data_IF_051328526851
#
_entry.id   IF_051328526851
#
_cell.length_a   1.000
_cell.length_b   1.000
_cell.length_c   1.000
_cell.angle_alpha   90.00
_cell.angle_beta   90.00
_cell.angle_gamma   90.00
#
_symmetry.space_group_name_H-M   'P 1'
#
loop_
_entity.id
_entity.type
_entity.pdbx_description
1 polymer ?
#
# COMPACT_ATOMS: atom_id res chain seq x y z
N UNK A 1 51.83 -13.04 -39.67
CA UNK A 1 52.08 -12.19 -38.87
C UNK A 1 51.51 -10.54 -38.29
N UNK A 2 51.56 -9.90 -37.53
CA UNK A 2 50.59 -8.72 -37.70
C UNK A 2 48.69 -9.34 -36.92
N UNK A 3 48.30 -9.55 -36.16
CA UNK A 3 47.32 -9.36 -35.95
C UNK A 3 46.59 -8.13 -35.34
N UNK A 4 45.18 -7.50 -35.94
CA UNK A 4 44.68 -6.83 -35.83
C UNK A 4 44.19 -6.21 -34.76
N UNK A 5 44.48 -5.58 -33.73
CA UNK A 5 43.35 -5.29 -32.63
C UNK A 5 42.24 -4.29 -32.78
N UNK A 6 41.38 -4.74 -32.47
CA UNK A 6 40.21 -4.11 -32.67
C UNK A 6 39.48 -3.88 -31.77
N UNK A 7 40.11 -2.42 -31.04
CA UNK A 7 39.33 -1.95 -29.84
C UNK A 7 38.07 -1.56 -30.08
N UNK A 8 36.91 -1.99 -29.71
CA UNK A 8 35.71 -1.82 -29.88
C UNK A 8 35.26 -0.82 -28.27
N UNK A 9 35.68 0.41 -28.22
CA UNK A 9 35.27 1.04 -27.22
C UNK A 9 33.74 1.93 -27.43
N UNK A 10 33.05 1.27 -26.55
CA UNK A 10 31.27 1.18 -27.15
C UNK A 10 31.18 2.25 -25.25
N UNK A 11 31.26 3.75 -25.37
CA UNK A 11 30.63 4.73 -24.39
C UNK A 11 29.48 4.54 -24.64
N UNK A 12 29.12 4.47 -23.73
CA UNK A 12 27.15 4.09 -23.66
C UNK A 12 26.93 5.41 -22.35
N UNK A 13 27.43 6.28 -22.52
CA UNK A 13 26.62 7.66 -22.01
C UNK A 13 25.84 7.79 -22.00
N UNK A 14 24.36 7.64 -21.47
CA UNK A 14 22.93 8.51 -21.91
C UNK A 14 22.04 7.90 -21.34
N UNK A 15 22.09 8.17 -20.20
CA UNK A 15 20.07 8.48 -19.65
C UNK A 15 19.76 6.82 -19.22
N UNK A 16 20.40 5.99 -18.27
CA UNK A 16 19.53 5.57 -16.81
C UNK A 16 17.86 6.13 -16.37
N UNK A 17 17.14 6.43 -17.52
CA UNK A 17 16.05 6.77 -16.88
C UNK A 17 15.36 5.68 -16.57
N UNK A 18 15.22 4.97 -15.81
CA UNK A 18 14.96 3.79 -15.40
C UNK A 18 13.90 4.03 -13.82
N UNK A 19 13.22 4.57 -14.40
CA UNK A 19 11.93 4.40 -13.41
C UNK A 19 11.01 3.46 -13.96
N UNK A 20 11.65 2.06 -13.41
CA UNK A 20 10.80 0.78 -13.08
C UNK A 20 9.59 0.91 -12.52
N UNK A 21 8.27 1.39 -13.35
CA UNK A 21 7.07 1.64 -13.13
C UNK A 21 6.41 -0.39 -12.83
N UNK A 22 6.35 -0.57 -11.79
CA UNK A 22 5.62 -1.97 -11.08
C UNK A 22 4.12 -1.72 -11.36
N UNK A 23 3.60 -2.65 -12.49
CA UNK A 23 2.26 -2.89 -12.71
C UNK A 23 1.48 -4.03 -11.30
N UNK A 24 1.06 -3.18 -10.91
CA UNK A 24 0.21 -3.95 -9.86
C UNK A 24 -1.32 -4.37 -10.50
N UNK A 25 -1.79 -5.89 -10.18
CA UNK A 25 -2.92 -5.93 -11.24
C UNK A 25 -4.16 -5.66 -10.19
N UNK A 26 -4.50 -4.13 -10.51
CA UNK A 26 -6.46 -3.77 -9.93
C UNK A 26 -7.55 -4.73 -10.70
N UNK A 27 -8.24 -4.68 -9.78
CA UNK A 27 -10.13 -4.89 -9.85
C UNK A 27 -10.46 -3.77 -10.91
N UNK A 28 -10.48 -4.65 -12.12
CA UNK A 28 -10.93 -2.77 -13.32
C UNK A 28 -12.23 -1.58 -13.27
N UNK A 29 -12.89 -1.87 -11.75
CA UNK A 29 -14.03 -1.57 -11.49
C UNK A 29 -13.43 0.51 -11.23
N UNK A 30 -11.98 0.26 -11.08
CA UNK A 30 -11.38 1.36 -10.50
C UNK A 30 -10.08 1.68 -10.94
N UNK A 31 -10.04 2.65 -12.29
CA UNK A 31 -9.33 2.83 -13.33
C UNK A 31 -8.06 3.76 -12.21
N UNK A 32 -7.87 4.17 -11.09
CA UNK A 32 -6.91 4.80 -10.54
C UNK A 32 -5.17 4.95 -10.30
N UNK A 33 -5.05 3.53 -10.22
CA UNK A 33 -3.52 3.28 -9.90
C UNK A 33 -2.56 2.63 -10.64
N UNK A 34 -2.66 2.82 -12.38
CA UNK A 34 -1.94 1.98 -13.03
C UNK A 34 -0.04 2.48 -12.80
N UNK A 35 0.15 3.98 -12.07
CA UNK A 35 1.25 4.08 -12.19
C UNK A 35 1.92 4.95 -10.65
N UNK A 36 2.72 4.20 -9.74
CA UNK A 36 3.55 4.81 -8.59
C UNK A 36 4.16 5.40 -8.77
N UNK A 37 4.03 7.21 -8.49
CA UNK A 37 4.71 8.05 -8.40
C UNK A 37 6.16 8.21 -7.47
N UNK A 38 6.95 7.35 -7.90
CA UNK A 38 8.31 7.31 -6.66
C UNK A 38 8.48 8.83 -6.06
N UNK A 39 8.82 9.71 -6.73
CA UNK A 39 8.21 11.38 -5.82
C UNK A 39 7.70 11.84 -4.89
N UNK A 40 6.81 11.31 -4.76
CA UNK A 40 5.92 11.19 -3.93
C UNK A 40 5.79 10.21 -2.99
N UNK A 41 7.09 9.22 -2.24
CA UNK A 41 7.02 8.40 -1.73
C UNK A 41 7.52 9.37 -0.92
N UNK A 42 7.30 8.80 0.83
CA UNK A 42 8.05 9.55 1.70
C UNK A 42 8.87 8.66 1.90
N UNK A 43 10.38 9.22 3.32
CA UNK A 43 11.09 8.12 3.26
C UNK A 43 10.89 7.14 3.90
N UNK A 44 10.57 5.47 3.17
CA UNK A 44 10.31 4.12 3.31
C UNK A 44 10.64 3.79 5.00
N UNK A 45 11.93 4.08 5.56
CA UNK A 45 12.67 4.05 6.57
C UNK A 45 11.72 4.43 7.37
N UNK A 46 10.69 5.28 7.90
CA UNK A 46 9.87 6.44 8.51
C UNK A 46 8.80 5.27 8.81
N UNK A 47 8.64 4.44 8.51
CA UNK A 47 7.08 3.69 8.45
C UNK A 47 7.81 2.35 9.07
N UNK A 48 7.12 1.63 9.74
CA UNK A 48 6.50 0.29 10.58
C UNK A 48 5.21 -0.47 9.78
N UNK A 49 4.92 -1.36 10.34
CA UNK A 49 3.91 -2.14 9.99
C UNK A 49 3.30 -3.05 11.05
N UNK A 50 1.86 -2.72 11.27
CA UNK A 50 1.24 -3.66 12.79
C UNK A 50 0.36 -4.74 11.79
N UNK A 51 0.38 -5.91 12.34
CA UNK A 51 -0.53 -6.98 12.05
C UNK A 51 -1.31 -7.35 12.95
N UNK A 52 -2.22 -7.53 13.17
CA UNK A 52 -3.29 -7.96 14.21
C UNK A 52 -3.96 -9.02 13.50
N UNK A 53 -4.32 -10.47 14.18
CA UNK A 53 -5.30 -11.35 13.74
C UNK A 53 -5.91 -12.05 14.84
N UNK A 54 -6.39 -10.82 15.21
CA UNK A 54 -6.74 -11.24 16.72
C UNK A 54 -8.60 -10.14 16.27
N UNK A 55 -7.89 -8.98 15.41
CA UNK A 55 -9.13 -8.29 14.85
C UNK A 55 -10.24 -8.95 14.03
N UNK A 56 -11.35 -8.94 14.50
CA UNK A 56 -12.78 -9.41 13.92
C UNK A 56 -13.87 -7.96 13.35
N UNK A 57 -13.08 -7.50 12.89
CA UNK A 57 -14.01 -6.01 13.17
C UNK A 57 -14.49 -5.71 14.10
N UNK A 58 -15.87 -4.75 13.97
CA UNK A 58 -16.91 -4.44 14.81
C UNK A 58 -18.22 -5.49 14.54
N UNK A 59 -18.59 -6.39 15.53
CA UNK A 59 -18.74 -7.40 16.18
C UNK A 59 -20.73 -7.41 15.31
N UNK A 60 -21.05 -6.44 15.06
CA UNK A 60 -22.36 -5.95 14.57
C UNK A 60 -22.47 -5.96 13.10
N UNK A 61 -21.22 -5.64 12.17
CA UNK A 61 -21.31 -5.04 11.16
C UNK A 61 -21.28 -6.07 9.92
N UNK A 62 -20.44 -7.44 9.97
CA UNK A 62 -20.23 -8.21 9.10
C UNK A 62 -20.58 -9.08 9.27
N UNK A 63 -21.29 -9.97 7.96
CA UNK A 63 -21.60 -11.80 7.95
C UNK A 63 -20.61 -12.48 7.70
N UNK A 64 -19.59 -11.92 7.16
CA UNK A 64 -18.23 -12.43 7.53
C UNK A 64 -16.91 -11.64 8.09
N UNK A 65 -16.51 -12.04 9.44
CA UNK A 65 -15.27 -10.99 9.81
C UNK A 65 -14.03 -11.16 9.31
N UNK A 66 -13.03 -9.77 9.12
CA UNK A 66 -12.36 -10.29 8.16
C UNK A 66 -11.47 -10.79 9.30
N UNK A 67 -10.09 -11.37 8.34
CA UNK A 67 -9.16 -12.32 9.18
C UNK A 67 -8.15 -12.30 9.69
N UNK A 68 -8.21 -10.40 9.53
CA UNK A 68 -6.99 -10.03 10.67
C UNK A 68 -7.18 -8.42 9.63
N UNK A 69 -6.07 -7.61 10.39
CA UNK A 69 -5.86 -6.18 9.89
C UNK A 69 -4.57 -6.01 9.85
N UNK A 70 -4.27 -5.25 8.30
CA UNK A 70 -2.67 -4.55 8.84
C UNK A 70 -2.78 -3.42 8.63
N UNK A 71 -2.10 -2.67 9.81
CA UNK A 71 -1.88 -1.22 9.45
C UNK A 71 -0.35 -0.61 9.28
N UNK A 72 -0.35 -0.06 8.04
CA UNK A 72 0.97 0.58 7.92
C UNK A 72 1.12 2.28 9.19
N UNK A 73 2.02 2.79 9.57
CA UNK A 73 2.08 4.09 9.98
C UNK A 73 3.62 4.51 10.15
N UNK A 74 3.67 5.75 10.36
CA UNK A 74 5.10 6.61 10.41
C UNK A 74 5.37 6.13 11.73
N UNK A 75 6.33 5.97 11.82
CA UNK A 75 7.30 5.98 13.54
C UNK A 75 7.35 7.60 13.55
N UNK A 76 8.02 8.50 13.07
CA UNK A 76 7.72 10.00 13.18
C UNK A 76 6.34 10.88 13.19
N UNK A 77 5.96 11.92 13.91
CA UNK A 77 4.94 12.57 12.99
C UNK A 77 5.40 13.88 12.26
N UNK A 78 4.63 14.22 11.29
CA UNK A 78 4.26 14.78 10.05
C UNK A 78 3.73 16.70 10.78
N UNK A 79 4.12 17.28 10.00
CA UNK A 79 2.96 18.86 10.23
C UNK A 79 2.13 18.46 8.49
N UNK A 80 0.78 18.72 8.58
CA UNK A 80 0.11 18.43 7.42
C UNK A 80 -0.23 19.85 6.77
N UNK A 81 -0.95 19.92 5.82
CA UNK A 81 -1.50 20.46 5.04
C UNK A 81 -2.34 21.84 6.23
N UNK A 82 -2.86 21.66 7.17
CA UNK A 82 -3.47 22.75 7.90
C UNK A 82 -2.70 22.80 9.06
N UNK A 83 -1.18 23.24 8.96
CA UNK A 83 -0.58 23.09 10.54
C UNK A 83 -0.22 22.29 11.44
N UNK A 84 -1.05 20.88 11.15
CA UNK A 84 -1.35 20.02 12.59
C UNK A 84 -0.26 18.99 12.48
N UNK A 85 0.61 19.11 13.27
CA UNK A 85 0.92 17.62 13.87
C UNK A 85 0.33 16.24 13.75
N UNK A 86 0.33 15.59 13.05
CA UNK A 86 -0.12 13.67 12.78
C UNK A 86 0.95 13.11 12.58
N UNK A 87 0.04 12.01 13.26
CA UNK A 87 0.81 10.81 12.52
C UNK A 87 0.34 9.80 11.32
N UNK A 88 0.97 9.93 10.46
CA UNK A 88 0.33 9.01 9.66
C UNK A 88 0.03 7.88 10.08
N UNK A 89 -1.35 7.52 9.18
CA UNK A 89 -1.47 5.91 9.12
C UNK A 89 -2.17 5.17 8.15
N UNK A 90 -2.67 3.96 7.87
CA UNK A 90 -3.65 3.40 7.11
C UNK A 90 -3.82 1.98 7.54
N UNK A 91 -4.69 1.66 7.58
CA UNK A 91 -5.63 0.39 8.16
C UNK A 91 -6.25 -0.42 7.24
N UNK A 92 -5.73 -1.85 6.46
CA UNK A 92 -6.48 -2.88 6.10
C UNK A 92 -7.09 -3.90 6.69
N UNK A 93 -8.37 -4.15 6.47
CA UNK A 93 -9.24 -5.43 6.72
C UNK A 93 -8.49 -5.64 5.65
N UNK A 94 -8.53 -7.38 6.23
CA UNK A 94 -7.89 -8.58 5.21
C UNK A 94 -8.76 -9.65 5.19
N UNK A 95 -9.23 -9.96 3.86
CA UNK A 95 -10.28 -11.03 3.85
C UNK A 95 -9.20 -12.23 3.07
N UNK A 96 -10.02 -13.58 2.86
CA UNK A 96 -9.73 -14.35 2.12
C UNK A 96 -10.24 -14.07 0.67
N UNK A 97 -9.83 -14.60 -0.43
CA UNK A 97 -9.75 -14.26 -2.21
C UNK A 97 -11.48 -14.79 -1.68
N UNK A 98 -12.03 -15.80 -1.29
CA UNK A 98 -13.41 -16.69 -1.22
C UNK A 98 -14.17 -15.93 -0.76
N UNK A 99 -13.75 -14.76 0.01
CA UNK A 99 -14.54 -13.84 1.07
C UNK A 99 -15.20 -12.53 0.42
N UNK A 100 -14.60 -12.30 -1.14
CA UNK A 100 -14.21 -11.15 -1.95
C UNK A 100 -16.05 -10.75 -1.78
N UNK A 101 -17.05 -11.02 -2.06
CA UNK A 101 -18.19 -10.74 -1.72
C UNK A 101 -18.51 -9.94 -0.59
N UNK A 102 -17.64 -10.57 0.85
CA UNK A 102 -18.05 -9.62 1.83
C UNK A 102 -16.52 -8.19 1.57
N UNK A 103 -15.91 -8.71 1.04
CA UNK A 103 -14.57 -7.58 0.89
C UNK A 103 -15.18 -6.38 -0.31
N UNK A 104 -15.94 -6.75 -1.00
CA UNK A 104 -16.35 -5.63 -1.98
C UNK A 104 -17.66 -4.78 -1.10
N UNK A 105 -18.56 -5.49 -0.01
CA UNK A 105 -19.55 -5.10 0.37
C UNK A 105 -19.35 -4.02 1.44
N UNK A 106 -18.09 -4.19 1.50
CA UNK A 106 -17.26 -3.23 2.68
C UNK A 106 -17.25 -2.33 1.99
N UNK A 107 -15.63 -2.51 1.76
CA UNK A 107 -15.26 -1.65 0.39
C UNK A 107 -16.47 -0.50 -0.08
N UNK A 108 -17.56 -1.18 -0.71
CA UNK A 108 -18.71 0.11 -1.00
C UNK A 108 -19.33 0.97 0.31
N UNK A 109 -19.55 0.16 1.25
CA UNK A 109 -20.00 0.71 2.18
C UNK A 109 -18.93 1.60 2.73
N UNK A 110 -17.97 1.73 2.61
CA UNK A 110 -16.47 2.55 3.23
C UNK A 110 -16.78 3.78 2.67
N UNK A 111 -16.33 3.70 0.96
CA UNK A 111 -17.30 4.21 0.16
C UNK A 111 -18.28 5.56 0.16
N UNK A 112 -19.34 4.66 0.75
CA UNK A 112 -20.46 5.23 0.80
C UNK A 112 -20.66 6.73 1.98
N UNK A 113 -19.87 5.89 3.21
CA UNK A 113 -19.59 6.55 4.22
C UNK A 113 -18.59 7.96 4.27
N UNK A 114 -17.72 7.89 3.41
CA UNK A 114 -16.68 8.54 2.88
C UNK A 114 -17.41 10.07 2.49
N UNK A 115 -16.90 10.78 3.80
CA UNK A 115 -17.23 12.22 3.28
C UNK A 115 -15.90 12.88 3.24
N UNK A 116 -15.10 12.29 2.68
CA UNK A 116 -13.71 12.88 2.43
C UNK A 116 -13.66 12.92 0.74
N UNK A 117 -13.25 14.32 0.29
CA UNK A 117 -13.27 14.31 -1.41
C UNK A 117 -11.43 14.52 -1.82
N UNK A 118 -10.82 13.47 -2.47
CA UNK A 118 -12.06 12.41 -3.52
C UNK A 118 -12.12 11.38 -1.85
N UNK A 119 -12.79 10.33 -2.65
CA UNK A 119 -13.08 9.38 -1.60
C UNK A 119 -11.96 8.77 -1.08
N UNK A 120 -11.49 8.56 -0.13
CA UNK A 120 -10.18 7.32 -0.07
C UNK A 120 -10.48 6.30 0.65
N UNK A 121 -11.30 5.90 1.24
CA UNK A 121 -11.86 4.75 1.94
C UNK A 121 -12.05 3.59 1.16
N UNK A 122 -12.11 2.75 1.82
CA UNK A 122 -12.65 1.43 0.60
C UNK A 122 -11.89 0.91 -0.39
N UNK A 123 -10.53 2.02 -0.32
CA UNK A 123 -10.07 1.03 -1.42
C UNK A 123 -9.08 -0.38 -1.35
N UNK A 124 -9.35 -1.19 -2.54
CA UNK A 124 -8.99 -2.35 -1.89
C UNK A 124 -7.80 -2.84 -3.02
N UNK A 125 -6.72 -3.34 -2.30
CA UNK A 125 -5.40 -4.37 -2.63
C UNK A 125 -5.16 -5.62 -3.08
N UNK A 126 -5.36 -6.44 -3.67
CA UNK A 126 -5.43 -7.87 -3.74
C UNK A 126 -3.66 -8.14 -4.36
N UNK A 127 -3.05 -9.19 -3.29
CA UNK A 127 -1.79 -10.09 -3.37
C UNK A 127 -2.25 -11.08 -3.28
N UNK A 128 -2.41 -12.55 -4.27
CA UNK A 128 -2.10 -13.63 -3.93
C UNK A 128 -3.40 -14.12 -4.07
N UNK A 129 -3.76 -14.98 -2.35
CA UNK A 129 -5.49 -15.12 -1.97
C UNK A 129 -5.63 -14.03 -1.16
N UNK A 130 -5.36 -13.22 -0.68
CA UNK A 130 -6.05 -11.78 0.57
C UNK A 130 -6.38 -10.84 -0.70
N UNK A 131 -7.57 -10.04 0.08
CA UNK A 131 -8.25 -8.80 -0.08
C UNK A 131 -7.60 -8.08 1.02
N UNK A 132 -7.45 -6.84 0.26
CA UNK A 132 -6.62 -5.85 1.61
C UNK A 132 -7.81 -4.84 1.40
N UNK A 133 -8.97 -4.34 2.44
CA UNK A 133 -9.49 -3.17 2.02
C UNK A 133 -9.14 -2.23 3.14
N UNK A 134 -9.11 -0.88 2.42
CA UNK A 134 -9.03 0.04 3.12
C UNK A 134 -10.00 0.66 4.29
N UNK A 135 -9.88 0.20 5.62
CA UNK A 135 -10.92 0.31 6.72
C UNK A 135 -11.00 2.18 7.14
N UNK A 136 -10.06 2.66 6.44
CA UNK A 136 -10.07 4.14 6.87
C UNK A 136 -11.24 5.10 6.02
N UNK A 137 -12.08 5.83 6.29
CA UNK A 137 -13.29 6.39 6.31
C UNK A 137 -12.79 7.68 5.43
N UNK A 138 -11.72 8.06 5.90
CA UNK A 138 -11.19 9.32 6.23
C UNK A 138 -9.35 9.43 5.94
N UNK A 139 -8.72 8.61 5.37
CA UNK A 139 -7.19 8.28 5.43
C UNK A 139 -6.75 9.03 4.23
N UNK A 140 -6.69 10.51 4.43
CA UNK A 140 -6.36 11.69 3.59
C UNK A 140 -4.83 12.03 4.86
N UNK A 141 -3.60 11.62 4.74
CA UNK A 141 -2.23 12.00 5.45
C UNK A 141 -2.16 12.79 4.15
N UNK A 142 -2.10 14.29 4.24
CA UNK A 142 -1.46 15.13 3.36
C UNK A 142 -0.55 15.89 4.23
N UNK A 143 0.61 16.05 3.44
CA UNK A 143 2.07 16.85 3.96
C UNK A 143 1.36 18.09 3.62
N UNK A 144 2.52 19.11 3.89
CA UNK A 144 2.32 20.30 4.23
C UNK A 144 2.52 21.05 2.37
N UNK A 145 2.57 20.16 1.34
CA UNK A 145 3.08 20.36 0.28
C UNK A 145 1.45 19.98 -0.29
N UNK A 146 0.51 19.67 0.03
CA UNK A 146 -0.82 19.12 -0.39
C UNK A 146 -1.01 17.87 -0.71
N UNK A 147 0.35 16.93 -0.73
CA UNK A 147 0.34 15.75 -0.96
C UNK A 147 0.13 14.62 -0.09
N UNK A 148 -0.54 13.57 -1.21
CA UNK A 148 -0.53 12.02 -0.22
C UNK A 148 0.31 11.48 -0.25
N UNK A 149 0.55 10.90 1.12
CA UNK A 149 1.89 10.30 1.44
C UNK A 149 1.48 8.80 1.74
N UNK A 150 -0.04 8.66 2.24
CA UNK A 150 -0.05 6.98 2.86
C UNK A 150 -0.30 5.95 1.58
N UNK A 151 -1.23 6.17 0.75
CA UNK A 151 -1.34 5.15 -0.73
C UNK A 151 -0.08 5.25 -0.71
N UNK A 152 0.48 6.13 -2.10
CA UNK A 152 1.64 5.92 -2.62
C UNK A 152 2.65 4.81 -1.87
N UNK A 153 3.40 4.87 -0.54
CA UNK A 153 3.98 4.30 0.16
C UNK A 153 3.67 3.00 -0.04
N UNK A 154 1.95 2.54 0.93
CA UNK A 154 1.81 1.10 0.49
C UNK A 154 1.48 0.62 -0.52
N UNK A 155 0.96 1.09 -1.61
CA UNK A 155 1.22 0.75 -3.15
C UNK A 155 2.75 0.42 -3.34
N UNK A 156 3.74 0.72 -3.44
CA UNK A 156 4.74 0.67 -3.13
C UNK A 156 5.70 -0.57 -2.33
N UNK A 157 5.12 -0.75 -1.20
CA UNK A 157 5.36 -1.83 -0.54
C UNK A 157 4.99 -3.03 -0.78
N UNK A 158 3.00 -3.17 -1.14
CA UNK A 158 2.71 -4.27 -1.56
C UNK A 158 2.82 -4.71 -2.78
N UNK A 159 3.44 -3.98 -3.88
CA UNK A 159 3.58 -3.79 -4.93
C UNK A 159 5.06 -4.99 -4.92
N UNK A 160 5.65 -4.69 -4.19
CA UNK A 160 6.72 -5.56 -3.92
C UNK A 160 7.08 -7.02 -3.88
N UNK A 161 5.93 -7.20 -3.83
CA UNK A 161 5.61 -8.73 -2.61
C UNK A 161 5.11 -10.21 -4.15
N UNK A 162 5.68 -10.85 -3.72
CA UNK A 162 5.85 -11.64 -4.67
C UNK A 162 4.81 -12.86 -4.61
N UNK A 163 3.24 -12.59 -4.81
CA UNK A 163 2.43 -13.33 -4.77
C UNK A 163 2.58 -14.98 -5.17
N UNK A 164 3.39 -15.26 -5.81
CA UNK A 164 3.40 -16.34 -6.02
C UNK A 164 4.04 -17.70 -4.57
N UNK A 165 4.66 -16.37 -3.55
CA UNK A 165 5.72 -17.19 -2.45
C UNK A 165 4.48 -16.67 -1.37
N UNK A 166 3.48 -16.69 -1.55
CA UNK A 166 2.61 -16.24 -0.53
C UNK A 166 0.98 -16.64 -0.50
N UNK A 167 1.29 -17.91 0.42
CA UNK A 167 0.51 -19.20 0.67
C UNK A 167 -0.36 -18.13 2.16
N UNK A 168 -0.01 -17.72 3.09
CA UNK A 168 -0.04 -17.34 4.06
C UNK A 168 -0.04 -15.87 4.30
N UNK A 169 -0.62 -15.16 5.47
CA UNK A 169 -0.72 -14.15 5.76
C UNK A 169 0.81 -13.62 6.08
N UNK A 170 1.65 -14.50 6.88
CA UNK A 170 2.49 -14.83 7.72
C UNK A 170 3.91 -14.67 6.86
N UNK A 171 3.65 -15.44 5.76
CA UNK A 171 4.25 -15.27 4.26
C UNK A 171 4.24 -13.74 3.23
N UNK A 172 3.54 -13.52 3.27
CA UNK A 172 3.27 -11.85 3.04
C UNK A 172 3.83 -11.20 3.81
N UNK A 173 3.71 -11.13 5.24
CA UNK A 173 4.08 -9.94 6.27
C UNK A 173 5.84 -10.19 6.09
N UNK A 174 6.56 -11.33 5.94
CA UNK A 174 8.10 -11.33 6.32
C UNK A 174 8.44 -10.65 4.68
N UNK A 175 7.67 -10.27 3.91
CA UNK A 175 8.29 -9.45 2.29
C UNK A 175 8.32 -8.47 2.57
N UNK A 176 7.28 -8.10 3.50
CA UNK A 176 7.28 -6.30 3.80
C UNK A 176 8.94 -6.00 4.66
N UNK A 177 9.45 -5.03 3.90
CA UNK A 177 10.71 -4.26 4.46
C UNK A 177 10.60 -3.53 4.92
N UNK A 178 9.57 -3.45 6.21
CA UNK A 178 9.19 -2.58 7.42
C UNK A 178 9.18 -3.21 8.70
N UNK A 179 9.58 -2.27 9.66
CA UNK A 179 9.49 -2.87 10.79
C UNK A 179 8.47 -2.62 11.80
N UNK A 180 8.27 -4.09 12.17
CA UNK A 180 7.33 -4.48 12.90
C UNK A 180 6.99 -3.29 14.12
N UNK A 181 6.22 -2.57 14.70
CA UNK A 181 5.70 -2.19 15.68
C UNK A 181 4.15 -2.63 16.29
N UNK A 182 3.79 -1.46 17.12
CA UNK A 182 2.63 -1.00 17.53
C UNK A 182 2.29 -0.09 17.23
N UNK A 183 0.69 0.21 16.69
CA UNK A 183 0.40 1.66 16.44
C UNK A 183 0.08 1.98 18.09
N UNK A 184 0.34 3.07 18.40
CA UNK A 184 0.62 3.74 19.57
C UNK A 184 -0.78 4.70 19.61
N UNK A 185 -1.67 5.31 20.09
CA UNK A 185 -2.18 6.40 20.05
C UNK A 185 -2.29 7.04 21.11
#
# INVERSE_FOLDING_TARGET
>A
MRLNFLIFSILIVGNCSGQKSIPILYDTTDQIFKFIDLSRIDTVSLWNYELDLEWKGYKNDTIEPPIGRLSFFRGKPITNYWDQVRRPYLRYNIYSINDSLTANKESKYIKQISSCFPLRGGDKIRVGNFIFVNSDVCSGDIDKKGNEICRPLVNYIMGLIDERKTNSIQELVDQIQLQKGVLDF
#
